data_IF_881874372705
#
_entry.id   IF_881874372705
#
_cell.length_a   1.000
_cell.length_b   1.000
_cell.length_c   1.000
_cell.angle_alpha   90.00
_cell.angle_beta   90.00
_cell.angle_gamma   90.00
#
_symmetry.space_group_name_H-M   'P 1'
#
loop_
_entity.id
_entity.type
_entity.pdbx_description
1 polymer ?
2 non-polymer ?
3 non-polymer ?
4 non-polymer ?
5 water ?
#
# COMPACT_ATOMS: atom_id res chain seq x y z
N UNK A 3 -11.21 -6.54 -19.37
CA UNK A 3 -10.23 -7.59 -19.67
C UNK A 3 -9.16 -7.75 -18.58
N UNK A 4 -8.57 -6.65 -18.08
CA UNK A 4 -7.60 -6.80 -16.98
C UNK A 4 -8.22 -7.35 -15.71
N UNK A 5 -9.36 -6.79 -15.29
CA UNK A 5 -10.02 -7.28 -14.09
C UNK A 5 -10.63 -8.66 -14.30
N UNK A 6 -11.14 -8.93 -15.50
CA UNK A 6 -11.74 -10.22 -15.79
C UNK A 6 -10.70 -11.34 -15.75
N UNK A 7 -9.46 -11.05 -16.12
CA UNK A 7 -8.40 -12.03 -16.01
C UNK A 7 -7.88 -12.13 -14.58
N UNK A 8 -7.82 -11.00 -13.87
CA UNK A 8 -7.32 -10.99 -12.51
C UNK A 8 -8.21 -11.82 -11.58
N UNK A 9 -9.53 -11.73 -11.77
CA UNK A 9 -10.43 -12.53 -10.95
C UNK A 9 -10.41 -13.99 -11.35
N UNK A 10 -10.14 -14.28 -12.62
CA UNK A 10 -10.08 -15.67 -13.06
C UNK A 10 -8.85 -16.37 -12.50
N UNK A 11 -7.74 -15.64 -12.39
CA UNK A 11 -6.53 -16.22 -11.78
C UNK A 11 -6.74 -16.41 -10.28
N UNK A 12 -7.53 -15.54 -9.65
CA UNK A 12 -7.86 -15.73 -8.23
C UNK A 12 -8.53 -17.07 -7.99
N UNK A 13 -9.47 -17.45 -8.87
CA UNK A 13 -10.08 -18.76 -8.76
C UNK A 13 -9.05 -19.86 -8.89
N UNK A 14 -8.09 -19.68 -9.80
CA UNK A 14 -7.03 -20.67 -9.98
C UNK A 14 -6.14 -20.74 -8.74
N UNK A 15 -5.84 -19.58 -8.15
CA UNK A 15 -5.00 -19.56 -6.95
C UNK A 15 -5.73 -20.16 -5.76
N UNK A 16 -6.99 -19.77 -5.56
CA UNK A 16 -7.74 -20.24 -4.40
C UNK A 16 -7.92 -21.75 -4.43
N UNK A 17 -8.30 -22.30 -5.58
CA UNK A 17 -8.58 -23.73 -5.65
C UNK A 17 -7.32 -24.57 -5.49
N UNK A 18 -6.15 -24.01 -5.82
CA UNK A 18 -4.91 -24.72 -5.56
C UNK A 18 -4.61 -24.77 -4.06
N UNK A 19 -4.63 -23.60 -3.41
CA UNK A 19 -4.30 -23.54 -1.98
C UNK A 19 -5.26 -24.39 -1.16
N UNK A 20 -6.54 -24.40 -1.52
CA UNK A 20 -7.51 -25.18 -0.76
C UNK A 20 -7.36 -26.67 -1.05
N UNK A 21 -7.09 -27.03 -2.30
CA UNK A 21 -6.87 -28.44 -2.61
C UNK A 21 -5.59 -28.95 -1.98
N UNK A 22 -4.54 -28.12 -1.94
CA UNK A 22 -3.31 -28.53 -1.28
C UNK A 22 -3.53 -28.84 0.18
N UNK A 23 -4.34 -28.03 0.86
CA UNK A 23 -4.70 -28.31 2.25
C UNK A 23 -5.49 -29.61 2.36
N UNK A 24 -6.42 -29.84 1.43
CA UNK A 24 -7.23 -31.05 1.47
C UNK A 24 -6.39 -32.29 1.20
N UNK A 25 -5.52 -32.23 0.19
CA UNK A 25 -4.79 -33.41 -0.26
C UNK A 25 -3.47 -33.62 0.48
N UNK A 26 -2.76 -32.55 0.80
CA UNK A 26 -1.43 -32.64 1.37
C UNK A 26 -1.32 -32.12 2.80
N UNK A 27 -2.44 -31.70 3.41
CA UNK A 27 -2.41 -31.19 4.78
C UNK A 27 -3.50 -31.78 5.67
N UNK A 28 -4.16 -32.85 5.24
CA UNK A 28 -5.12 -33.60 6.06
C UNK A 28 -6.26 -32.72 6.57
N UNK A 29 -6.62 -31.69 5.83
CA UNK A 29 -7.67 -30.77 6.26
C UNK A 29 -9.04 -31.30 5.87
N UNK A 30 -10.00 -31.15 6.77
CA UNK A 30 -11.37 -31.60 6.56
C UNK A 30 -12.15 -30.57 5.74
N UNK A 31 -13.21 -31.01 5.04
CA UNK A 31 -13.99 -30.08 4.23
C UNK A 31 -14.53 -28.88 5.01
N UNK A 32 -14.95 -29.08 6.25
CA UNK A 32 -15.50 -27.98 7.04
C UNK A 32 -14.49 -26.84 7.19
N UNK A 33 -13.25 -27.18 7.52
CA UNK A 33 -12.23 -26.14 7.65
C UNK A 33 -11.78 -25.62 6.29
N UNK A 34 -11.89 -26.45 5.24
CA UNK A 34 -11.58 -25.96 3.89
C UNK A 34 -12.59 -24.90 3.47
N UNK A 35 -13.89 -25.18 3.68
CA UNK A 35 -14.91 -24.18 3.37
C UNK A 35 -14.79 -22.96 4.28
N UNK A 36 -14.39 -23.18 5.53
CA UNK A 36 -14.14 -22.05 6.43
C UNK A 36 -13.02 -21.16 5.89
N UNK A 37 -11.96 -21.78 5.37
CA UNK A 37 -10.85 -20.98 4.84
C UNK A 37 -11.20 -20.35 3.50
N UNK A 38 -12.09 -20.97 2.73
CA UNK A 38 -12.58 -20.33 1.51
C UNK A 38 -13.31 -19.04 1.85
N UNK A 39 -14.26 -19.10 2.79
CA UNK A 39 -15.01 -17.90 3.19
C UNK A 39 -14.10 -16.86 3.80
N UNK A 40 -13.07 -17.28 4.53
CA UNK A 40 -12.13 -16.33 5.11
C UNK A 40 -11.26 -15.68 4.03
N UNK A 41 -10.82 -16.47 3.05
CA UNK A 41 -9.98 -15.92 1.98
C UNK A 41 -10.76 -14.90 1.15
N UNK A 42 -12.02 -15.20 0.84
CA UNK A 42 -12.84 -14.27 0.06
C UNK A 42 -13.15 -13.01 0.86
N UNK A 43 -13.31 -13.14 2.17
CA UNK A 43 -13.68 -11.99 2.99
C UNK A 43 -12.52 -11.00 3.10
N UNK A 44 -11.31 -11.48 3.32
CA UNK A 44 -10.17 -10.61 3.57
C UNK A 44 -9.51 -10.11 2.29
N UNK A 45 -9.56 -10.88 1.21
CA UNK A 45 -8.84 -10.54 -0.02
C UNK A 45 -9.71 -9.87 -1.07
N UNK A 46 -11.01 -10.20 -1.12
CA UNK A 46 -11.91 -9.61 -2.09
C UNK A 46 -12.70 -8.47 -1.45
N UNK A 47 -12.89 -7.40 -2.21
CA UNK A 47 -13.65 -6.26 -1.72
C UNK A 47 -13.02 -4.94 -2.08
N UNK A 48 -11.69 -4.85 -1.94
CA UNK A 48 -10.98 -3.64 -2.27
C UNK A 48 -10.97 -3.35 -3.76
N UNK A 49 -10.35 -2.24 -4.11
CA UNK A 49 -10.27 -1.83 -5.52
C UNK A 49 -9.13 -2.50 -6.27
N UNK A 50 -8.27 -3.26 -5.57
CA UNK A 50 -7.20 -4.03 -6.19
C UNK A 50 -6.21 -3.13 -6.93
N UNK A 51 -5.91 -1.97 -6.35
CA UNK A 51 -5.02 -1.02 -7.03
C UNK A 51 -3.60 -1.55 -7.11
N UNK A 52 -3.14 -2.25 -6.07
CA UNK A 52 -1.78 -2.78 -6.09
C UNK A 52 -1.67 -3.96 -7.04
N UNK A 53 -2.66 -4.84 -7.04
CA UNK A 53 -2.60 -6.02 -7.89
C UNK A 53 -2.67 -5.67 -9.38
N UNK A 54 -3.62 -4.80 -9.74
CA UNK A 54 -3.76 -4.42 -11.15
C UNK A 54 -2.59 -3.61 -11.64
N UNK A 55 -1.87 -2.93 -10.75
CA UNK A 55 -0.68 -2.18 -11.16
C UNK A 55 0.38 -3.11 -11.74
N UNK A 56 0.50 -4.32 -11.20
CA UNK A 56 1.48 -5.28 -11.72
C UNK A 56 1.12 -5.69 -13.13
N UNK A 57 -0.17 -5.88 -13.41
CA UNK A 57 -0.60 -6.32 -14.73
C UNK A 57 -0.44 -5.19 -15.75
N UNK A 58 -0.75 -3.96 -15.35
CA UNK A 58 -0.64 -2.83 -16.27
C UNK A 58 0.80 -2.58 -16.67
N UNK A 59 1.76 -2.81 -15.75
CA UNK A 59 3.16 -2.65 -16.10
C UNK A 59 3.63 -3.83 -16.97
N UNK A 60 3.11 -5.02 -16.73
CA UNK A 60 3.56 -6.19 -17.47
C UNK A 60 3.13 -6.13 -18.93
N UNK A 61 1.87 -5.75 -19.19
CA UNK A 61 1.37 -5.76 -20.56
C UNK A 61 2.00 -4.67 -21.42
N UNK A 62 2.52 -3.60 -20.82
CA UNK A 62 3.20 -2.57 -21.60
C UNK A 62 4.56 -3.05 -22.09
N UNK A 63 5.29 -3.78 -21.24
CA UNK A 63 6.63 -4.21 -21.61
C UNK A 63 6.63 -5.31 -22.66
N UNK A 64 5.51 -6.03 -22.82
CA UNK A 64 5.47 -7.09 -23.82
C UNK A 64 5.40 -6.51 -25.23
N UNK A 65 4.42 -5.67 -25.50
CA UNK A 65 4.25 -5.07 -26.81
C UNK A 65 5.27 -3.97 -27.10
N UNK A 66 6.05 -3.56 -26.12
CA UNK A 66 7.01 -2.46 -26.25
C UNK A 66 8.39 -2.91 -25.78
N UNK A 67 8.83 -4.06 -26.27
CA UNK A 67 10.14 -4.61 -25.90
C UNK A 67 11.25 -3.96 -26.72
N UNK A 77 3.87 -16.22 -30.31
CA UNK A 77 4.07 -15.37 -29.14
C UNK A 77 3.48 -15.97 -27.88
N UNK A 78 3.92 -17.17 -27.52
CA UNK A 78 3.44 -17.84 -26.32
C UNK A 78 3.98 -17.22 -25.04
N UNK A 79 5.00 -16.36 -25.13
CA UNK A 79 5.54 -15.72 -23.95
C UNK A 79 4.55 -14.73 -23.34
N UNK A 80 3.66 -14.17 -24.16
CA UNK A 80 2.67 -13.21 -23.66
C UNK A 80 1.74 -13.86 -22.64
N UNK A 81 1.27 -15.08 -22.92
CA UNK A 81 0.33 -15.75 -22.02
C UNK A 81 0.97 -16.06 -20.68
N UNK A 82 2.27 -16.34 -20.65
CA UNK A 82 2.94 -16.70 -19.41
C UNK A 82 3.23 -15.48 -18.55
N UNK A 83 3.67 -14.37 -19.16
CA UNK A 83 4.05 -13.20 -18.38
C UNK A 83 2.81 -12.58 -17.73
N UNK A 84 1.69 -12.51 -18.47
CA UNK A 84 0.48 -11.93 -17.91
C UNK A 84 -0.08 -12.78 -16.78
N UNK A 85 0.04 -14.10 -16.89
CA UNK A 85 -0.39 -14.97 -15.80
C UNK A 85 0.52 -14.81 -14.58
N UNK A 86 1.83 -14.70 -14.80
CA UNK A 86 2.75 -14.44 -13.70
C UNK A 86 2.44 -13.10 -13.04
N UNK A 87 2.02 -12.11 -13.83
CA UNK A 87 1.68 -10.81 -13.27
C UNK A 87 0.47 -10.91 -12.34
N UNK A 88 -0.52 -11.71 -12.72
CA UNK A 88 -1.70 -11.87 -11.88
C UNK A 88 -1.36 -12.56 -10.57
N UNK A 89 -0.49 -13.56 -10.62
CA UNK A 89 -0.07 -14.24 -9.39
C UNK A 89 0.68 -13.27 -8.49
N UNK A 90 1.60 -12.49 -9.07
CA UNK A 90 2.26 -11.44 -8.30
C UNK A 90 1.28 -10.39 -7.82
N UNK A 91 0.23 -10.12 -8.60
CA UNK A 91 -0.79 -9.18 -8.16
C UNK A 91 -1.53 -9.67 -6.93
N UNK A 92 -1.89 -10.95 -6.90
CA UNK A 92 -2.57 -11.48 -5.73
C UNK A 92 -1.62 -11.71 -4.57
N UNK A 93 -0.32 -11.85 -4.82
CA UNK A 93 0.64 -11.88 -3.73
C UNK A 93 0.59 -10.59 -2.91
N UNK A 94 0.47 -9.46 -3.59
CA UNK A 94 0.39 -8.18 -2.89
C UNK A 94 -0.96 -8.01 -2.23
N UNK A 95 -2.03 -8.37 -2.94
CA UNK A 95 -3.37 -8.25 -2.37
C UNK A 95 -3.53 -9.12 -1.13
N UNK A 96 -3.02 -10.35 -1.19
CA UNK A 96 -3.00 -11.20 0.00
C UNK A 96 -2.15 -10.59 1.10
N UNK A 97 -1.00 -10.00 0.72
CA UNK A 97 -0.17 -9.31 1.72
C UNK A 97 -0.92 -8.12 2.31
N UNK A 98 -1.68 -7.41 1.48
CA UNK A 98 -2.51 -6.32 1.99
C UNK A 98 -3.56 -6.82 2.96
N UNK A 99 -4.21 -7.95 2.62
CA UNK A 99 -5.18 -8.55 3.54
C UNK A 99 -4.50 -8.95 4.84
N UNK A 100 -3.26 -9.43 4.77
CA UNK A 100 -2.53 -9.80 5.97
C UNK A 100 -2.31 -8.59 6.87
N UNK A 101 -1.95 -7.44 6.28
CA UNK A 101 -1.76 -6.23 7.07
C UNK A 101 -3.07 -5.73 7.66
N UNK A 102 -4.15 -5.78 6.88
CA UNK A 102 -5.45 -5.33 7.38
C UNK A 102 -5.92 -6.19 8.54
N UNK A 103 -5.69 -7.50 8.47
CA UNK A 103 -6.08 -8.38 9.57
C UNK A 103 -5.32 -8.04 10.84
N UNK A 104 -4.02 -7.76 10.71
CA UNK A 104 -3.25 -7.35 11.88
C UNK A 104 -3.76 -6.02 12.45
N UNK A 105 -4.34 -5.17 11.59
CA UNK A 105 -4.89 -3.91 12.07
C UNK A 105 -6.18 -4.13 12.86
N UNK A 106 -6.97 -5.14 12.49
CA UNK A 106 -8.20 -5.42 13.21
C UNK A 106 -7.93 -5.89 14.63
N UNK A 107 -6.80 -6.58 14.84
CA UNK A 107 -6.49 -7.09 16.17
C UNK A 107 -6.12 -5.95 17.12
N UNK A 108 -5.50 -4.89 16.59
CA UNK A 108 -5.13 -3.74 17.40
C UNK A 108 -6.33 -2.95 17.89
N UNK A 109 -7.51 -3.16 17.30
CA UNK A 109 -8.71 -2.43 17.69
C UNK A 109 -9.97 -3.24 17.42
N UNK A 124 -10.17 -17.59 27.02
CA UNK A 124 -10.06 -18.38 25.78
C UNK A 124 -10.98 -17.87 24.67
N UNK A 125 -10.67 -16.68 24.14
CA UNK A 125 -11.48 -16.08 23.09
C UNK A 125 -11.09 -16.66 21.74
N UNK A 126 -12.00 -17.42 21.14
CA UNK A 126 -11.69 -18.12 19.89
C UNK A 126 -11.69 -17.17 18.70
N UNK A 127 -12.40 -16.04 18.78
CA UNK A 127 -12.47 -15.11 17.66
C UNK A 127 -11.20 -14.30 17.49
N UNK A 128 -10.40 -14.14 18.54
CA UNK A 128 -9.13 -13.45 18.42
C UNK A 128 -8.03 -14.42 17.97
N UNK A 129 -8.09 -15.66 18.44
CA UNK A 129 -7.15 -16.67 17.97
C UNK A 129 -7.29 -16.90 16.47
N UNK A 130 -8.54 -16.92 15.97
CA UNK A 130 -8.75 -17.11 14.54
C UNK A 130 -8.27 -15.90 13.75
N UNK A 131 -8.38 -14.70 14.32
CA UNK A 131 -7.89 -13.51 13.64
C UNK A 131 -6.36 -13.55 13.51
N UNK A 132 -5.67 -13.91 14.58
CA UNK A 132 -4.21 -14.06 14.50
C UNK A 132 -3.84 -15.16 13.51
N UNK A 133 -4.54 -16.29 13.58
CA UNK A 133 -4.26 -17.39 12.66
C UNK A 133 -4.55 -17.00 11.22
N UNK A 134 -5.57 -16.17 11.00
CA UNK A 134 -5.85 -15.68 9.65
C UNK A 134 -4.70 -14.83 9.12
N UNK A 135 -4.14 -13.96 9.96
CA UNK A 135 -3.03 -13.13 9.53
C UNK A 135 -1.82 -13.95 9.15
N UNK A 136 -1.55 -15.04 9.88
CA UNK A 136 -0.43 -15.90 9.55
C UNK A 136 -0.69 -16.68 8.27
N UNK A 137 -1.93 -17.15 8.08
CA UNK A 137 -2.25 -17.91 6.88
C UNK A 137 -2.15 -17.06 5.62
N UNK A 138 -2.68 -15.84 5.67
CA UNK A 138 -2.63 -14.96 4.50
C UNK A 138 -1.18 -14.69 4.09
N UNK A 139 -0.32 -14.39 5.07
CA UNK A 139 1.10 -14.16 4.77
C UNK A 139 1.76 -15.40 4.20
N UNK A 140 1.47 -16.56 4.78
CA UNK A 140 2.06 -17.80 4.27
C UNK A 140 1.54 -18.14 2.88
N UNK A 141 0.32 -17.75 2.55
CA UNK A 141 -0.24 -18.05 1.24
C UNK A 141 0.50 -17.30 0.14
N UNK A 142 1.07 -16.13 0.44
CA UNK A 142 1.88 -15.43 -0.56
C UNK A 142 3.11 -16.25 -0.94
N UNK A 143 3.72 -16.92 0.04
CA UNK A 143 4.85 -17.78 -0.25
C UNK A 143 4.41 -19.03 -1.02
N UNK A 144 3.27 -19.61 -0.63
CA UNK A 144 2.85 -20.88 -1.23
C UNK A 144 2.46 -20.71 -2.69
N UNK A 145 1.74 -19.64 -3.02
CA UNK A 145 1.38 -19.40 -4.41
C UNK A 145 2.60 -19.04 -5.24
N UNK A 146 3.60 -18.39 -4.64
CA UNK A 146 4.82 -18.06 -5.36
C UNK A 146 5.68 -19.30 -5.58
N UNK A 147 5.84 -20.13 -4.54
CA UNK A 147 6.65 -21.33 -4.66
C UNK A 147 6.05 -22.34 -5.63
N UNK A 148 4.77 -22.23 -5.96
CA UNK A 148 4.10 -23.19 -6.84
C UNK A 148 4.07 -22.70 -8.28
N UNK A 149 3.46 -21.54 -8.53
CA UNK A 149 3.32 -21.04 -9.89
C UNK A 149 4.65 -20.57 -10.49
N UNK A 150 5.62 -20.22 -9.64
CA UNK A 150 6.93 -19.78 -10.10
C UNK A 150 8.01 -20.82 -9.77
N UNK A 151 7.64 -22.09 -9.72
CA UNK A 151 8.59 -23.13 -9.35
C UNK A 151 9.70 -23.26 -10.37
N UNK A 152 9.37 -23.14 -11.67
CA UNK A 152 10.36 -23.25 -12.74
C UNK A 152 10.68 -21.91 -13.37
N UNK A 153 10.35 -20.80 -12.69
CA UNK A 153 10.76 -19.50 -13.19
C UNK A 153 12.15 -19.14 -12.67
N UNK A 154 13.00 -18.56 -13.51
CA UNK A 154 14.37 -18.22 -13.05
C UNK A 154 14.44 -17.10 -12.03
N UNK A 155 13.31 -16.48 -11.66
CA UNK A 155 13.31 -15.35 -10.76
C UNK A 155 12.63 -15.63 -9.43
N UNK A 156 12.38 -16.91 -9.10
CA UNK A 156 11.69 -17.23 -7.86
C UNK A 156 12.50 -16.78 -6.65
N UNK A 157 13.82 -16.99 -6.67
CA UNK A 157 14.64 -16.56 -5.55
C UNK A 157 14.75 -15.05 -5.47
N UNK A 158 14.84 -14.38 -6.62
CA UNK A 158 14.91 -12.92 -6.62
C UNK A 158 13.59 -12.32 -6.16
N UNK A 159 12.47 -12.90 -6.58
CA UNK A 159 11.16 -12.36 -6.23
C UNK A 159 10.89 -12.50 -4.72
N UNK A 160 11.17 -13.68 -4.17
CA UNK A 160 10.89 -13.91 -2.76
C UNK A 160 11.75 -13.02 -1.87
N UNK A 161 12.98 -12.74 -2.28
CA UNK A 161 13.87 -11.91 -1.46
C UNK A 161 13.41 -10.46 -1.46
N UNK A 162 13.05 -9.92 -2.63
CA UNK A 162 12.52 -8.56 -2.68
C UNK A 162 11.18 -8.47 -1.97
N UNK A 163 10.36 -9.53 -2.07
CA UNK A 163 9.06 -9.52 -1.40
C UNK A 163 9.25 -9.55 0.12
N UNK A 164 10.17 -10.37 0.62
CA UNK A 164 10.42 -10.44 2.05
C UNK A 164 11.00 -9.13 2.59
N UNK A 165 11.94 -8.54 1.85
CA UNK A 165 12.56 -7.30 2.31
C UNK A 165 11.56 -6.15 2.33
N UNK A 166 10.67 -6.11 1.34
CA UNK A 166 9.63 -5.08 1.33
C UNK A 166 8.65 -5.30 2.47
N UNK A 167 8.33 -6.56 2.77
CA UNK A 167 7.49 -6.86 3.93
C UNK A 167 8.18 -6.43 5.22
N UNK A 168 9.47 -6.75 5.35
CA UNK A 168 10.24 -6.29 6.50
C UNK A 168 10.25 -4.77 6.57
N UNK A 169 10.35 -4.12 5.42
CA UNK A 169 10.32 -2.66 5.39
C UNK A 169 9.02 -2.10 5.95
N UNK A 170 7.90 -2.71 5.58
CA UNK A 170 6.61 -2.22 6.06
C UNK A 170 6.47 -2.38 7.56
N UNK A 171 6.94 -3.51 8.11
CA UNK A 171 6.90 -3.71 9.55
C UNK A 171 7.74 -2.65 10.27
N UNK A 172 8.89 -2.30 9.69
CA UNK A 172 9.68 -1.21 10.26
C UNK A 172 8.93 0.11 10.18
N UNK A 173 8.28 0.37 9.04
CA UNK A 173 7.51 1.58 8.91
C UNK A 173 6.36 1.68 9.89
N UNK A 174 5.75 0.54 10.23
CA UNK A 174 4.70 0.55 11.24
C UNK A 174 5.25 0.89 12.61
N UNK A 175 6.52 0.56 12.87
CA UNK A 175 7.13 0.95 14.14
C UNK A 175 7.34 2.46 14.21
N UNK A 176 7.76 3.07 13.10
CA UNK A 176 7.94 4.51 13.06
C UNK A 176 6.62 5.24 13.29
N UNK A 177 5.52 4.71 12.75
CA UNK A 177 4.23 5.37 12.87
C UNK A 177 3.66 5.21 14.27
N UNK A 178 3.59 3.97 14.76
CA UNK A 178 2.96 3.69 16.05
C UNK A 178 3.68 4.43 17.17
N UNK A 179 5.00 4.54 17.08
CA UNK A 179 5.80 5.18 18.12
C UNK A 179 6.21 6.60 17.76
N UNK A 180 5.45 7.26 16.89
CA UNK A 180 5.81 8.62 16.47
C UNK A 180 5.51 9.67 17.53
N UNK A 181 4.96 9.28 18.68
CA UNK A 181 4.69 10.23 19.76
C UNK A 181 5.21 9.73 21.11
N UNK A 182 5.94 8.63 21.14
CA UNK A 182 6.53 8.10 22.37
C UNK A 182 7.99 7.76 22.14
N UNK A 183 8.78 7.89 23.21
CA UNK A 183 10.18 7.46 23.20
C UNK A 183 10.74 7.41 24.63
N UNK A 199 6.32 15.58 20.65
CA UNK A 199 6.15 16.17 19.33
C UNK A 199 7.49 16.47 18.66
N UNK A 200 8.54 15.81 19.14
CA UNK A 200 9.87 16.05 18.60
C UNK A 200 10.02 15.46 17.20
N UNK A 201 9.41 14.31 16.96
CA UNK A 201 9.50 13.64 15.66
C UNK A 201 8.47 14.14 14.67
N UNK A 202 7.70 15.18 15.01
CA UNK A 202 6.72 15.75 14.10
C UNK A 202 7.42 16.74 13.16
N UNK A 203 8.22 16.18 12.26
CA UNK A 203 8.95 16.94 11.26
C UNK A 203 8.64 16.40 9.87
N UNK A 204 8.89 17.24 8.87
CA UNK A 204 8.53 16.87 7.51
C UNK A 204 9.41 15.75 6.98
N UNK A 205 10.64 15.62 7.48
CA UNK A 205 11.52 14.55 7.04
C UNK A 205 11.15 13.22 7.68
N UNK A 206 10.78 13.23 8.95
CA UNK A 206 10.34 12.01 9.60
C UNK A 206 8.99 11.55 9.06
N UNK A 207 8.12 12.51 8.71
CA UNK A 207 6.87 12.16 8.03
C UNK A 207 7.16 11.40 6.74
N UNK A 208 8.14 11.87 5.96
CA UNK A 208 8.53 11.15 4.76
C UNK A 208 9.09 9.76 5.10
N UNK A 209 9.81 9.66 6.23
CA UNK A 209 10.33 8.36 6.63
C UNK A 209 9.21 7.38 6.91
N UNK A 210 8.15 7.84 7.58
CA UNK A 210 7.00 6.98 7.84
C UNK A 210 6.34 6.56 6.54
N UNK A 211 6.02 7.52 5.68
CA UNK A 211 5.35 7.22 4.42
C UNK A 211 6.20 6.32 3.54
N UNK A 212 7.52 6.52 3.57
CA UNK A 212 8.40 5.73 2.71
C UNK A 212 8.37 4.26 3.10
N UNK A 213 8.59 3.95 4.37
CA UNK A 213 8.70 2.55 4.78
C UNK A 213 7.34 1.92 5.04
N UNK A 214 6.43 2.65 5.69
CA UNK A 214 5.14 2.06 6.05
C UNK A 214 4.24 1.87 4.83
N UNK A 215 4.29 2.76 3.85
CA UNK A 215 3.32 2.77 2.76
C UNK A 215 3.96 2.66 1.38
N UNK A 216 4.92 3.53 1.07
CA UNK A 216 5.36 3.68 -0.32
C UNK A 216 6.06 2.43 -0.86
N UNK A 217 6.80 1.72 -0.01
CA UNK A 217 7.62 0.63 -0.52
C UNK A 217 6.77 -0.52 -1.06
N UNK A 218 5.68 -0.87 -0.37
CA UNK A 218 4.87 -2.01 -0.78
C UNK A 218 3.65 -1.62 -1.59
N UNK A 219 3.25 -0.35 -1.58
CA UNK A 219 2.08 0.07 -2.34
C UNK A 219 2.44 0.57 -3.74
N UNK A 220 3.61 1.16 -3.90
CA UNK A 220 3.99 1.76 -5.18
C UNK A 220 5.26 1.16 -5.76
N UNK A 221 6.33 1.03 -4.96
CA UNK A 221 7.57 0.48 -5.49
C UNK A 221 7.46 -1.02 -5.74
N UNK A 222 6.83 -1.75 -4.83
CA UNK A 222 6.75 -3.20 -4.96
C UNK A 222 5.96 -3.64 -6.19
N UNK A 223 4.76 -3.13 -6.47
CA UNK A 223 4.05 -3.60 -7.68
C UNK A 223 4.78 -3.27 -8.97
N UNK A 224 5.42 -2.11 -9.04
CA UNK A 224 6.17 -1.74 -10.24
C UNK A 224 7.32 -2.69 -10.49
N UNK A 225 8.05 -3.07 -9.43
CA UNK A 225 9.15 -4.00 -9.58
C UNK A 225 8.65 -5.36 -10.05
N UNK A 226 7.50 -5.79 -9.52
CA UNK A 226 6.95 -7.09 -9.91
C UNK A 226 6.55 -7.10 -11.38
N UNK A 227 6.14 -5.95 -11.93
CA UNK A 227 5.88 -5.87 -13.35
C UNK A 227 7.13 -6.00 -14.19
N UNK A 228 8.28 -5.60 -13.64
CA UNK A 228 9.54 -5.71 -14.36
C UNK A 228 10.16 -7.09 -14.22
N UNK A 229 9.85 -7.80 -13.14
CA UNK A 229 10.43 -9.12 -12.91
C UNK A 229 9.78 -10.16 -13.81
N UNK A 230 8.45 -10.20 -13.84
CA UNK A 230 7.76 -11.17 -14.68
C UNK A 230 7.96 -10.88 -16.16
N UNK A 231 8.28 -9.64 -16.51
CA UNK A 231 8.59 -9.28 -17.89
C UNK A 231 10.08 -9.40 -18.20
N UNK A 232 10.90 -9.74 -17.20
CA UNK A 232 12.34 -9.94 -17.41
C UNK A 232 13.01 -8.69 -17.95
N UNK A 233 12.66 -7.54 -17.37
CA UNK A 233 13.17 -6.25 -17.79
C UNK A 233 13.55 -5.40 -16.58
N UNK A 234 13.90 -6.05 -15.48
CA UNK A 234 14.27 -5.31 -14.27
C UNK A 234 15.56 -4.54 -14.44
N UNK A 235 16.67 -5.12 -14.90
CA UNK A 235 17.91 -4.33 -15.03
C UNK A 235 17.87 -3.32 -16.17
N UNK A 236 16.78 -3.22 -16.93
CA UNK A 236 16.68 -2.29 -18.03
C UNK A 236 16.05 -0.95 -17.64
N UNK A 237 15.81 -0.72 -16.36
CA UNK A 237 15.20 0.51 -15.88
C UNK A 237 16.10 1.12 -14.82
N UNK A 238 16.02 2.45 -14.70
CA UNK A 238 16.76 3.16 -13.65
C UNK A 238 16.07 2.92 -12.31
N UNK A 239 16.69 2.11 -11.46
CA UNK A 239 16.07 1.79 -10.17
C UNK A 239 16.00 3.00 -9.26
N UNK A 240 16.99 3.89 -9.34
CA UNK A 240 16.97 5.08 -8.50
C UNK A 240 15.81 6.01 -8.85
N UNK A 241 15.62 6.27 -10.14
CA UNK A 241 14.52 7.13 -10.57
C UNK A 241 13.19 6.44 -10.27
N UNK A 242 13.11 5.13 -10.46
CA UNK A 242 11.90 4.39 -10.13
C UNK A 242 11.62 4.44 -8.63
N UNK A 243 12.67 4.28 -7.82
CA UNK A 243 12.52 4.44 -6.37
C UNK A 243 12.01 5.83 -6.02
N UNK A 244 12.63 6.86 -6.61
CA UNK A 244 12.26 8.23 -6.28
C UNK A 244 10.81 8.52 -6.69
N UNK A 245 10.37 7.92 -7.80
CA UNK A 245 8.98 8.11 -8.23
C UNK A 245 8.01 7.48 -7.25
N UNK A 246 8.35 6.31 -6.70
CA UNK A 246 7.45 5.63 -5.79
C UNK A 246 7.30 6.40 -4.48
N UNK A 247 8.38 6.99 -3.99
CA UNK A 247 8.29 7.75 -2.74
C UNK A 247 7.50 9.03 -2.93
N UNK A 248 7.67 9.70 -4.09
CA UNK A 248 6.93 10.93 -4.34
C UNK A 248 5.45 10.66 -4.53
N UNK A 249 5.10 9.58 -5.24
CA UNK A 249 3.70 9.23 -5.41
C UNK A 249 3.06 8.81 -4.08
N UNK A 250 3.82 8.09 -3.25
CA UNK A 250 3.32 7.75 -1.94
C UNK A 250 3.13 8.97 -1.05
N UNK A 251 4.05 9.93 -1.16
CA UNK A 251 3.93 11.17 -0.38
C UNK A 251 2.70 11.97 -0.83
N UNK A 252 2.50 12.10 -2.14
CA UNK A 252 1.33 12.81 -2.65
C UNK A 252 0.05 12.18 -2.14
N UNK A 253 -0.07 10.86 -2.23
CA UNK A 253 -1.32 10.20 -1.86
C UNK A 253 -1.50 10.13 -0.35
N UNK A 254 -0.41 10.14 0.43
CA UNK A 254 -0.55 10.11 1.89
C UNK A 254 -0.96 11.47 2.45
N UNK A 255 -0.48 12.55 1.84
CA UNK A 255 -0.91 13.89 2.27
C UNK A 255 -2.40 14.08 2.00
N UNK A 256 -2.87 13.63 0.83
CA UNK A 256 -4.28 13.75 0.50
C UNK A 256 -5.14 12.95 1.46
N UNK A 257 -4.68 11.76 1.84
CA UNK A 257 -5.43 10.94 2.78
C UNK A 257 -5.48 11.57 4.17
N UNK A 258 -4.41 12.28 4.56
CA UNK A 258 -4.40 12.93 5.87
C UNK A 258 -5.41 14.07 5.92
N UNK A 259 -5.47 14.86 4.85
CA UNK A 259 -6.43 15.97 4.81
C UNK A 259 -7.85 15.44 4.74
N UNK A 260 -8.08 14.40 3.94
CA UNK A 260 -9.42 13.82 3.84
C UNK A 260 -9.85 13.18 5.15
N UNK A 261 -8.92 12.58 5.88
CA UNK A 261 -9.24 11.99 7.17
C UNK A 261 -9.80 13.02 8.14
N UNK A 262 -9.32 14.27 8.05
CA UNK A 262 -9.73 15.30 8.99
C UNK A 262 -10.94 16.10 8.53
N UNK A 263 -11.09 16.31 7.22
CA UNK A 263 -12.12 17.22 6.71
C UNK A 263 -13.26 16.53 5.98
N UNK A 264 -13.01 15.41 5.31
CA UNK A 264 -14.08 14.74 4.59
C UNK A 264 -15.04 14.08 5.58
N UNK A 265 -16.35 14.29 5.45
CA UNK A 265 -17.30 13.69 6.39
C UNK A 265 -17.28 12.18 6.31
N UNK A 266 -17.85 11.49 7.30
CA UNK A 266 -17.77 10.02 7.31
C UNK A 266 -18.46 9.36 6.12
N UNK A 267 -19.63 9.85 5.72
CA UNK A 267 -20.37 9.21 4.63
C UNK A 267 -19.68 9.39 3.28
N UNK A 268 -18.87 10.43 3.12
CA UNK A 268 -18.16 10.67 1.87
C UNK A 268 -16.74 10.12 1.90
N UNK A 269 -16.11 10.07 3.07
CA UNK A 269 -14.77 9.49 3.17
C UNK A 269 -14.80 7.98 3.14
N UNK A 270 -15.82 7.37 3.75
CA UNK A 270 -15.95 5.93 3.83
C UNK A 270 -15.62 5.34 5.19
N UNK A 271 -15.03 6.12 6.08
CA UNK A 271 -14.67 5.65 7.42
C UNK A 271 -14.88 6.82 8.38
N UNK A 272 -14.23 6.75 9.53
CA UNK A 272 -14.28 7.83 10.53
C UNK A 272 -12.87 8.37 10.71
N UNK A 273 -12.72 9.69 10.65
CA UNK A 273 -11.43 10.31 10.82
C UNK A 273 -10.94 10.16 12.25
N UNK A 274 -9.80 9.50 12.43
CA UNK A 274 -9.30 9.21 13.77
C UNK A 274 -7.88 9.70 14.02
N UNK A 275 -7.27 10.41 13.08
CA UNK A 275 -5.86 10.78 13.23
C UNK A 275 -5.65 11.75 14.39
N UNK A 276 -6.57 12.71 14.56
CA UNK A 276 -6.43 13.67 15.66
C UNK A 276 -6.55 12.97 17.01
N UNK A 277 -7.51 12.06 17.14
CA UNK A 277 -7.67 11.31 18.39
C UNK A 277 -6.48 10.42 18.64
N UNK A 278 -6.03 9.68 17.62
CA UNK A 278 -4.90 8.78 17.75
C UNK A 278 -3.56 9.50 17.84
N UNK A 279 -3.55 10.83 17.74
CA UNK A 279 -2.32 11.62 17.80
C UNK A 279 -1.30 11.18 16.76
N UNK A 280 -1.79 10.96 15.53
CA UNK A 280 -0.90 10.51 14.46
C UNK A 280 -0.02 11.66 13.97
N UNK A 281 1.08 11.29 13.34
CA UNK A 281 2.01 12.26 12.75
C UNK A 281 1.59 12.53 11.31
N UNK A 282 0.47 13.25 11.18
CA UNK A 282 -0.11 13.53 9.87
C UNK A 282 0.51 14.79 9.27
N UNK A 283 0.29 14.96 7.96
CA UNK A 283 0.80 16.14 7.27
C UNK A 283 0.19 17.42 7.83
N UNK A 284 -1.04 17.34 8.33
CA UNK A 284 -1.67 18.53 8.91
C UNK A 284 -0.98 18.94 10.21
N UNK A 285 -0.42 17.99 10.95
CA UNK A 285 0.20 18.30 12.23
C UNK A 285 1.57 18.95 12.03
N UNK A 286 2.41 18.35 11.19
CA UNK A 286 3.77 18.84 11.03
C UNK A 286 3.80 20.16 10.28
N UNK A 287 2.80 20.42 9.43
CA UNK A 287 2.71 21.69 8.74
C UNK A 287 2.22 22.79 9.68
N UNK A 288 1.26 22.45 10.55
CA UNK A 288 0.74 23.41 11.51
C UNK A 288 1.82 23.85 12.49
N UNK A 289 2.58 22.90 13.02
CA UNK A 289 3.56 23.21 14.06
C UNK A 289 4.63 24.17 13.56
N UNK A 290 4.85 24.21 12.24
CA UNK A 290 5.87 25.10 11.70
C UNK A 290 5.38 26.55 11.64
N UNK A 291 4.12 26.75 11.24
CA UNK A 291 3.60 28.09 10.99
C UNK A 291 2.65 28.57 12.09
N UNK A 292 2.63 27.89 13.24
CA UNK A 292 1.78 28.27 14.35
C UNK A 292 2.56 29.14 15.34
N UNK A 293 1.83 30.02 16.03
CA UNK A 293 2.44 30.84 17.07
C UNK A 293 2.71 29.99 18.32
N UNK A 294 3.41 30.60 19.28
CA UNK A 294 3.73 29.89 20.51
C UNK A 294 2.47 29.53 21.30
N UNK A 295 1.42 30.34 21.18
CA UNK A 295 0.16 30.01 21.85
C UNK A 295 -0.62 28.95 21.08
N UNK A 296 -0.61 29.03 19.74
CA UNK A 296 -1.32 28.03 18.94
C UNK A 296 -0.72 26.65 19.12
N UNK A 297 0.61 26.57 19.28
CA UNK A 297 1.23 25.29 19.57
C UNK A 297 0.82 24.79 20.95
N UNK A 298 0.72 25.70 21.92
CA UNK A 298 0.26 25.32 23.25
C UNK A 298 -1.19 24.86 23.21
N UNK A 299 -2.04 25.56 22.46
CA UNK A 299 -3.42 25.13 22.31
C UNK A 299 -3.53 23.85 21.48
N UNK A 300 -2.57 23.62 20.60
CA UNK A 300 -2.55 22.38 19.82
C UNK A 300 -2.11 21.20 20.68
N UNK A 301 -1.05 21.38 21.46
CA UNK A 301 -0.53 20.29 22.28
C UNK A 301 -1.51 19.88 23.38
N UNK A 302 -2.30 20.84 23.90
CA UNK A 302 -3.24 20.56 24.97
C UNK A 302 -4.53 19.91 24.49
N UNK A 303 -4.74 19.81 23.17
CA UNK A 303 -5.95 19.20 22.64
C UNK A 303 -5.69 18.07 21.66
N UNK A 304 -4.47 17.88 21.18
CA UNK A 304 -4.18 16.81 20.25
C UNK A 304 -4.05 15.48 20.98
N UNK A 305 -4.54 14.42 20.34
CA UNK A 305 -4.50 13.10 20.93
C UNK A 305 -5.66 12.76 21.84
N UNK A 306 -6.60 13.67 22.04
CA UNK A 306 -7.74 13.42 22.90
C UNK A 306 -8.92 12.88 22.09
N UNK A 307 -9.82 12.19 22.79
CA UNK A 307 -11.01 11.65 22.15
C UNK A 307 -12.22 12.54 22.32
N UNK A 308 -12.09 13.59 23.13
CA UNK A 308 -13.19 14.51 23.37
C UNK A 308 -13.57 15.21 22.07
N UNK A 309 -14.88 15.23 21.78
CA UNK A 309 -15.36 15.81 20.53
C UNK A 309 -15.02 17.30 20.42
N UNK A 310 -15.01 18.01 21.54
CA UNK A 310 -14.71 19.44 21.51
C UNK A 310 -13.22 19.71 21.41
N UNK A 311 -12.38 18.85 21.99
CA UNK A 311 -10.94 19.01 21.81
C UNK A 311 -10.51 18.67 20.39
N UNK A 312 -11.17 17.70 19.75
CA UNK A 312 -10.87 17.39 18.36
C UNK A 312 -11.33 18.53 17.46
N UNK A 313 -12.52 19.09 17.75
CA UNK A 313 -12.99 20.23 16.97
C UNK A 313 -12.09 21.45 17.15
N UNK A 314 -11.47 21.60 18.33
CA UNK A 314 -10.52 22.69 18.53
C UNK A 314 -9.31 22.52 17.64
N UNK A 315 -8.88 21.26 17.42
CA UNK A 315 -7.74 21.01 16.56
C UNK A 315 -8.08 21.32 15.10
N UNK A 316 -9.30 20.97 14.67
CA UNK A 316 -9.70 21.29 13.31
C UNK A 316 -9.81 22.80 13.10
N UNK A 317 -10.27 23.53 14.11
CA UNK A 317 -10.37 24.98 13.98
C UNK A 317 -8.99 25.61 13.79
N UNK A 318 -7.99 25.12 14.52
CA UNK A 318 -6.63 25.61 14.33
C UNK A 318 -6.11 25.30 12.93
N UNK A 319 -6.42 24.09 12.42
CA UNK A 319 -6.05 23.75 11.06
C UNK A 319 -6.73 24.68 10.05
N UNK A 320 -8.00 25.02 10.31
CA UNK A 320 -8.71 25.92 9.42
C UNK A 320 -8.14 27.33 9.48
N UNK A 321 -7.94 27.86 10.69
CA UNK A 321 -7.46 29.22 10.85
C UNK A 321 -6.02 29.40 10.37
N UNK A 322 -5.25 28.31 10.28
CA UNK A 322 -3.88 28.39 9.80
C UNK A 322 -3.77 28.38 8.29
N UNK A 323 -4.90 28.31 7.58
CA UNK A 323 -4.93 28.26 6.11
C UNK A 323 -4.11 27.08 5.59
N UNK A 324 -4.23 25.94 6.26
CA UNK A 324 -3.46 24.76 5.86
C UNK A 324 -3.95 24.21 4.53
N UNK A 325 -5.26 24.16 4.32
CA UNK A 325 -5.80 23.67 3.06
C UNK A 325 -5.47 24.58 1.88
N UNK A 326 -4.96 25.78 2.13
CA UNK A 326 -4.38 26.59 1.08
C UNK A 326 -2.97 26.13 0.78
N UNK A 327 -2.24 25.73 1.84
CA UNK A 327 -0.91 25.16 1.65
C UNK A 327 -0.98 23.77 1.05
N UNK A 328 -2.07 23.04 1.31
CA UNK A 328 -2.23 21.69 0.77
C UNK A 328 -2.26 21.71 -0.75
N UNK A 329 -2.92 22.70 -1.34
CA UNK A 329 -3.04 22.76 -2.80
C UNK A 329 -1.66 22.98 -3.43
N UNK A 330 -0.93 23.96 -2.92
CA UNK A 330 0.39 24.26 -3.49
C UNK A 330 1.37 23.12 -3.24
N UNK A 331 1.26 22.46 -2.08
CA UNK A 331 2.18 21.37 -1.77
C UNK A 331 1.98 20.19 -2.72
N UNK A 332 0.72 19.82 -2.99
CA UNK A 332 0.47 18.73 -3.93
C UNK A 332 0.86 19.11 -5.35
N UNK A 333 0.77 20.40 -5.69
CA UNK A 333 1.15 20.83 -7.04
C UNK A 333 2.65 20.67 -7.25
N UNK A 334 3.46 21.06 -6.26
CA UNK A 334 4.90 20.92 -6.40
C UNK A 334 5.31 19.46 -6.45
N UNK A 335 4.64 18.61 -5.66
CA UNK A 335 4.91 17.18 -5.72
C UNK A 335 4.49 16.61 -7.07
N UNK A 336 3.33 17.05 -7.57
CA UNK A 336 2.85 16.53 -8.85
C UNK A 336 3.80 16.90 -9.99
N UNK A 337 4.38 18.10 -9.94
CA UNK A 337 5.33 18.49 -10.96
C UNK A 337 6.62 17.69 -10.88
N UNK A 338 7.01 17.27 -9.67
CA UNK A 338 8.18 16.38 -9.55
C UNK A 338 7.89 15.02 -10.16
N UNK A 339 6.66 14.52 -10.01
CA UNK A 339 6.29 13.25 -10.62
C UNK A 339 6.31 13.35 -12.14
N UNK A 340 5.81 14.47 -12.68
CA UNK A 340 5.82 14.65 -14.12
C UNK A 340 7.23 14.73 -14.69
N UNK A 341 8.17 15.25 -13.90
CA UNK A 341 9.55 15.40 -14.38
C UNK A 341 10.30 14.08 -14.38
N UNK A 342 10.19 13.32 -13.28
CA UNK A 342 10.94 12.08 -13.17
C UNK A 342 10.42 11.00 -14.11
N UNK A 343 9.17 11.09 -14.55
CA UNK A 343 8.68 10.16 -15.55
C UNK A 343 9.43 10.33 -16.86
N UNK A 344 9.76 11.58 -17.20
CA UNK A 344 10.51 11.85 -18.43
C UNK A 344 11.93 11.32 -18.35
N UNK A 345 12.55 11.41 -17.17
CA UNK A 345 13.91 10.88 -17.01
C UNK A 345 13.92 9.36 -17.16
N UNK A 346 12.81 8.71 -16.85
CA UNK A 346 12.75 7.24 -16.93
C UNK A 346 12.42 6.77 -18.34
N UNK A 347 11.72 7.58 -19.14
CA UNK A 347 11.34 7.16 -20.47
C UNK A 347 12.49 7.19 -21.47
N UNK A 348 13.56 7.94 -21.17
CA UNK A 348 14.72 7.94 -22.05
C UNK A 348 15.41 6.58 -22.11
N UNK A 349 15.24 5.76 -21.08
CA UNK A 349 15.75 4.40 -21.06
C UNK A 349 14.67 3.34 -20.96
N UNK A 350 13.42 3.74 -20.71
CA UNK A 350 12.31 2.79 -20.58
C UNK A 350 11.02 3.49 -20.98
N UNK A 351 10.74 3.56 -22.29
CA UNK A 351 9.55 4.30 -22.76
C UNK A 351 8.25 3.66 -22.33
N UNK A 352 8.10 2.35 -22.55
CA UNK A 352 6.87 1.68 -22.19
C UNK A 352 6.64 1.62 -20.69
N UNK A 353 7.71 1.58 -19.90
CA UNK A 353 7.57 1.58 -18.45
C UNK A 353 6.93 2.88 -17.97
N UNK A 354 7.39 4.02 -18.49
CA UNK A 354 6.82 5.30 -18.08
C UNK A 354 5.40 5.46 -18.61
N UNK A 355 5.05 4.80 -19.71
CA UNK A 355 3.69 4.88 -20.22
C UNK A 355 2.70 4.31 -19.22
N UNK A 356 3.05 3.19 -18.57
CA UNK A 356 2.20 2.65 -17.53
C UNK A 356 2.15 3.59 -16.32
N UNK A 357 3.30 4.17 -15.95
CA UNK A 357 3.32 5.08 -14.80
C UNK A 357 2.49 6.32 -15.08
N UNK A 358 2.56 6.84 -16.31
CA UNK A 358 1.73 8.00 -16.67
C UNK A 358 0.25 7.66 -16.56
N UNK A 359 -0.16 6.53 -17.15
CA UNK A 359 -1.55 6.11 -17.03
C UNK A 359 -1.91 5.80 -15.58
N UNK A 360 -0.94 5.28 -14.81
CA UNK A 360 -1.21 4.97 -13.42
C UNK A 360 -1.15 6.22 -12.54
N UNK A 361 -0.24 7.15 -12.83
CA UNK A 361 -0.24 8.42 -12.11
C UNK A 361 -1.44 9.26 -12.53
N UNK A 362 -1.74 9.31 -13.83
CA UNK A 362 -2.94 9.99 -14.30
C UNK A 362 -4.20 9.48 -13.64
N UNK A 363 -4.60 8.26 -14.00
CA UNK A 363 -5.79 7.57 -13.49
C UNK A 363 -6.99 8.49 -13.27
N UNK A 364 -7.43 8.56 -12.01
CA UNK A 364 -8.59 9.35 -11.62
C UNK A 364 -8.29 10.84 -11.51
N UNK A 365 -7.34 11.34 -12.30
CA UNK A 365 -6.98 12.76 -12.31
C UNK A 365 -6.04 13.07 -13.49
X LIG B 1 -1.13 3.06 -7.36
X LIG B 1 -0.11 2.14 -7.67
X LIG B 1 -4.22 5.63 -5.26
X LIG B 1 -5.86 5.38 -3.45
X LIG B 1 -4.58 7.07 -3.32
X LIG B 1 -6.22 6.01 -2.31
X LIG B 1 0.88 3.70 -9.24
X LIG B 1 -1.12 4.30 -8.03
X LIG B 1 -3.36 3.50 -6.40
X LIG B 1 -1.88 1.62 -5.54
X LIG B 1 0.87 2.45 -8.60
X LIG B 1 -0.13 4.62 -8.95
X LIG B 1 -3.55 4.25 -5.05
X LIG B 1 -4.87 6.03 -4.03
X LIG B 1 -5.32 7.12 -2.31
X LIG B 1 -2.10 2.74 -6.46
X LIG B 1 -2.32 4.44 -4.33
X LIG B 1 2.13 4.08 -10.40
X LIG C 1 -18.26 -21.77 10.19
X LIG C 1 -17.72 -20.54 9.68
X LIG C 1 -17.58 -22.09 11.54
X LIG C 1 -17.06 -23.44 11.48
X LIG C 1 -15.95 -23.66 12.37
X LIG C 1 -14.91 -24.53 11.63
X LIG C 1 -13.63 -24.28 12.21
X LIG D 1 0.02 8.83 8.68
X LIG D 1 1.05 8.00 7.98
X LIG D 1 0.60 9.25 10.34
X LIG D 1 -1.41 7.79 9.09
#
# INVERSE_FOLDING_TARGET
GPMPMQMFMQVYDEIQMFLLEELELKFDMDPNRVRYLRKMMDTTCLGGKYNRGLTVIDVAESLLSLSPNNNGEEDDGARRKRVLHDACVCGWMIEFLQAHYLVEDDIMDNSVTRRGKPCWYRHPDVTVQCAINDGLLLKSWTHMMAMHFFADRPFLQDLLCRFNRVDYTTAVGQLYDVTSMFDSNKLDPDVSQPTTTDFAEFTLSNYKRIVKYKTAYYTYLLPLVMGLIVSEALPTVDMGVTEELAMLMGEYFQVQDDVMDCFTPPERLGKVGTDIQDAKCSWLAVTFLAKASSAQVAEFKANYGSGDSEKVATVRRLYEEADLQGDYVAYEAAVAEQVKELIEKLRLCSPGFAASVETLWGKTYKRQK
PJ1 C1 C3 C11 C15 C16 C17 C10 C4 C5 C6 C7 C8 C9 N14 N18 N2 O12 CL13
PEG C1 O1 C2 O2 C3 C4 O4
DMS S O C1 C2
#
